data_IF_364441540463
#
_entry.id   IF_364441540463
#
_cell.length_a   1.000
_cell.length_b   1.000
_cell.length_c   1.000
_cell.angle_alpha   90.00
_cell.angle_beta   90.00
_cell.angle_gamma   90.00
#
_symmetry.space_group_name_H-M   'P 1'
#
loop_
_entity.id
_entity.type
_entity.pdbx_description
1 polymer ?
#
# COMPACT_ATOMS: atom_id res chain seq x y z
N UNK A 1 28.22 -37.39 -9.09
CA UNK A 1 27.05 -37.97 -8.72
C UNK A 1 25.81 -37.88 -9.70
N UNK A 2 25.55 -38.20 -10.60
CA UNK A 2 24.77 -38.38 -11.67
C UNK A 2 23.24 -37.97 -11.11
N UNK A 3 22.46 -36.86 -11.24
CA UNK A 3 21.17 -36.90 -10.35
C UNK A 3 19.89 -37.94 -11.12
N UNK A 4 19.92 -38.39 -9.77
CA UNK A 4 18.71 -39.80 -9.83
C UNK A 4 17.70 -39.30 -10.77
N UNK A 5 17.55 -40.24 -11.77
CA UNK A 5 16.27 -40.13 -12.62
C UNK A 5 14.86 -40.47 -12.13
N UNK A 6 14.32 -39.48 -12.79
CA UNK A 6 12.58 -39.98 -12.44
C UNK A 6 12.36 -41.42 -11.93
N UNK A 7 12.62 -42.12 -13.08
CA UNK A 7 12.01 -43.49 -13.45
C UNK A 7 12.55 -44.38 -12.47
N UNK A 8 13.76 -44.01 -11.47
CA UNK A 8 14.36 -44.60 -10.87
C UNK A 8 13.92 -44.53 -9.20
N UNK A 9 13.24 -43.00 -9.26
CA UNK A 9 12.53 -42.75 -8.34
C UNK A 9 11.35 -43.56 -8.21
N UNK A 10 10.31 -43.30 -9.50
CA UNK A 10 9.82 -44.01 -9.39
C UNK A 10 9.25 -45.41 -9.41
N UNK A 11 10.46 -46.23 -9.47
CA UNK A 11 10.50 -47.70 -9.50
C UNK A 11 11.07 -47.41 -7.84
N UNK A 12 11.62 -47.44 -7.18
CA UNK A 12 11.58 -47.46 -5.76
C UNK A 12 10.55 -47.27 -4.89
N UNK A 13 10.06 -46.16 -5.21
CA UNK A 13 8.43 -45.66 -4.59
C UNK A 13 7.47 -46.89 -5.09
N UNK A 14 7.49 -47.51 -6.03
CA UNK A 14 6.64 -48.60 -6.25
C UNK A 14 6.90 -49.51 -5.43
N UNK A 15 8.37 -49.99 -5.32
CA UNK A 15 9.10 -50.87 -4.43
C UNK A 15 8.65 -51.11 -2.90
N UNK A 16 8.47 -49.93 -2.35
CA UNK A 16 7.86 -49.38 -0.84
C UNK A 16 7.00 -49.75 -0.70
N UNK A 17 6.13 -48.99 -2.18
CA UNK A 17 4.42 -48.99 -1.84
C UNK A 17 3.53 -51.02 -2.27
N UNK A 18 5.00 -51.34 -2.76
CA UNK A 18 4.73 -53.26 -2.14
C UNK A 18 4.94 -53.62 -1.30
N UNK A 19 5.85 -53.41 -0.65
CA UNK A 19 6.56 -54.69 0.46
C UNK A 19 5.68 -53.81 1.94
N UNK A 20 4.57 -52.89 1.72
CA UNK A 20 4.18 -52.38 2.93
C UNK A 20 2.29 -52.10 2.53
N UNK A 21 2.26 -53.50 3.10
CA UNK A 21 0.60 -53.96 2.91
C UNK A 21 -0.46 -52.74 3.52
N UNK A 22 0.41 -51.71 4.62
CA UNK A 22 -0.55 -50.98 5.46
C UNK A 22 -0.10 -49.68 5.06
N UNK A 23 0.64 -49.78 4.05
CA UNK A 23 0.96 -47.61 3.98
C UNK A 23 -0.04 -47.01 3.58
N UNK A 24 -1.20 -47.62 2.77
CA UNK A 24 -2.13 -46.78 2.45
C UNK A 24 -3.04 -46.89 3.29
N UNK A 25 -3.11 -47.54 3.95
CA UNK A 25 -3.80 -47.52 5.36
C UNK A 25 -3.37 -46.34 6.14
N UNK A 26 -2.49 -46.32 6.61
CA UNK A 26 -1.12 -45.26 7.14
C UNK A 26 -1.74 -44.08 6.66
N UNK A 27 -1.44 -43.59 4.95
CA UNK A 27 -1.89 -42.80 4.46
C UNK A 27 -3.12 -41.90 4.48
N UNK A 28 -4.31 -43.04 4.61
CA UNK A 28 -5.66 -42.72 5.47
C UNK A 28 -6.14 -42.17 6.27
N UNK A 29 -5.27 -42.67 7.39
CA UNK A 29 -4.88 -42.38 8.91
C UNK A 29 -4.63 -40.72 8.75
N UNK A 30 -2.91 -40.48 8.15
CA UNK A 30 -2.78 -39.35 8.26
C UNK A 30 -3.64 -38.44 7.52
N UNK A 31 -4.38 -38.54 6.59
CA UNK A 31 -5.11 -37.50 5.96
C UNK A 31 -6.76 -37.52 7.31
N UNK A 32 -6.78 -38.38 7.89
CA UNK A 32 -7.88 -38.63 9.01
C UNK A 32 -7.33 -37.26 10.49
N UNK A 33 -6.28 -37.78 10.47
CA UNK A 33 -5.35 -36.92 11.38
C UNK A 33 -5.57 -35.48 11.37
N UNK A 34 -4.69 -35.48 10.07
CA UNK A 34 -4.60 -34.20 9.54
C UNK A 34 -6.20 -33.10 9.63
N UNK A 35 -6.97 -34.20 9.57
CA UNK A 35 -8.31 -33.26 9.24
C UNK A 35 -9.21 -33.26 10.71
N UNK A 36 -8.88 -34.10 11.09
CA UNK A 36 -9.14 -33.70 13.05
C UNK A 36 -8.29 -32.68 14.07
N UNK A 37 -7.23 -32.68 13.53
CA UNK A 37 -6.01 -31.71 14.13
C UNK A 37 -6.55 -29.98 13.86
N UNK A 38 -6.92 -30.11 12.15
CA UNK A 38 -7.47 -28.83 11.83
C UNK A 38 -8.72 -28.15 12.07
N UNK A 39 -9.77 -28.88 12.49
CA UNK A 39 -10.81 -29.03 13.39
C UNK A 39 -10.64 -28.45 14.87
N UNK A 40 -9.99 -29.07 15.34
CA UNK A 40 -9.36 -28.53 16.76
C UNK A 40 -8.65 -27.56 17.09
N UNK A 41 -8.28 -27.25 16.15
CA UNK A 41 -7.86 -25.80 15.93
C UNK A 41 -8.22 -24.66 15.36
N UNK A 42 -9.16 -24.78 14.81
CA UNK A 42 -10.41 -23.97 14.34
C UNK A 42 -9.47 -23.12 13.01
N UNK A 43 -8.96 -24.08 12.05
CA UNK A 43 -8.16 -23.80 10.92
C UNK A 43 -9.17 -24.33 9.79
N UNK A 44 -9.05 -23.37 8.68
CA UNK A 44 -9.90 -23.60 8.09
C UNK A 44 -9.61 -24.44 6.86
N UNK A 45 -10.42 -25.46 5.81
CA UNK A 45 -10.02 -26.60 5.30
C UNK A 45 -9.16 -25.28 4.24
N UNK A 46 -8.04 -26.46 3.54
CA UNK A 46 -7.26 -25.76 2.59
C UNK A 46 -8.19 -25.13 1.10
N UNK A 47 -8.93 -25.69 0.67
CA UNK A 47 -10.09 -25.58 -0.22
C UNK A 47 -10.58 -24.13 0.05
N UNK A 48 -10.83 -23.63 1.42
CA UNK A 48 -11.87 -22.53 1.92
C UNK A 48 -10.34 -21.02 1.83
N UNK A 49 -9.44 -21.94 2.29
CA UNK A 49 -8.26 -21.19 2.32
C UNK A 49 -7.47 -20.27 1.06
N UNK A 50 -7.94 -21.71 -0.04
CA UNK A 50 -7.20 -21.28 -1.41
C UNK A 50 -8.83 -20.17 -2.25
N UNK A 51 -9.33 -20.62 -1.73
CA UNK A 51 -11.09 -20.38 -2.58
C UNK A 51 -10.98 -18.09 -1.73
N UNK A 52 -10.30 -18.10 -0.34
CA UNK A 52 -9.52 -17.05 0.22
C UNK A 52 -8.48 -15.93 -0.67
N UNK A 53 -7.65 -16.80 -1.34
CA UNK A 53 -6.70 -16.50 -1.27
C UNK A 53 -6.77 -16.04 -3.14
N UNK A 54 -8.06 -16.63 -3.96
CA UNK A 54 -7.99 -16.48 -5.30
C UNK A 54 -9.26 -15.07 -5.05
N UNK A 55 -10.18 -15.08 -4.24
CA UNK A 55 -10.73 -14.12 -4.01
C UNK A 55 -10.09 -12.59 -3.93
N UNK A 56 -8.91 -12.13 -2.98
CA UNK A 56 -8.21 -12.10 -2.62
C UNK A 56 -7.70 -11.25 -3.78
N UNK A 57 -7.03 -12.12 -4.46
CA UNK A 57 -5.93 -11.82 -5.83
C UNK A 57 -6.70 -11.46 -6.68
N UNK A 58 -8.18 -11.78 -7.11
CA UNK A 58 -9.41 -11.40 -8.32
C UNK A 58 -9.63 -9.87 -7.64
N UNK A 59 -9.54 -9.51 -6.29
CA UNK A 59 -10.16 -8.28 -6.09
C UNK A 59 -8.80 -6.92 -6.21
N UNK A 60 -7.70 -7.41 -6.37
CA UNK A 60 -6.28 -6.64 -6.54
C UNK A 60 -5.91 -6.77 -7.83
N UNK A 61 -6.48 -7.81 -8.92
CA UNK A 61 -6.22 -7.42 -10.51
C UNK A 61 -7.42 -6.81 -10.77
N UNK A 62 -8.61 -6.95 -9.83
CA UNK A 62 -9.81 -5.61 -10.74
C UNK A 62 -9.23 -4.36 -10.59
N UNK A 63 -8.78 -4.23 -9.20
CA UNK A 63 -8.60 -2.78 -9.03
C UNK A 63 -6.97 -2.36 -9.75
N UNK A 64 -6.11 -3.09 -10.23
CA UNK A 64 -5.23 -3.11 -11.49
C UNK A 64 -5.80 -2.94 -12.00
N UNK A 65 -6.81 -3.26 -12.73
CA UNK A 65 -7.45 -3.16 -14.32
C UNK A 65 -8.38 -2.22 -14.73
N UNK A 66 -8.99 -1.66 -13.46
CA UNK A 66 -9.73 -0.14 -13.11
C UNK A 66 -8.72 0.58 -13.98
N UNK A 67 -9.48 1.49 -15.24
CA UNK A 67 -8.54 2.57 -15.77
C UNK A 67 -8.50 3.95 -14.70
N UNK A 68 -6.73 4.54 -14.71
CA UNK A 68 -6.27 5.45 -13.81
C UNK A 68 -6.98 6.40 -14.12
N UNK A 69 -7.86 6.85 -12.60
CA UNK A 69 -8.71 8.28 -12.92
C UNK A 69 -7.01 9.24 -13.24
N UNK A 70 -7.30 9.56 -13.97
CA UNK A 70 -5.81 10.56 -13.93
C UNK A 70 -6.81 12.13 -13.48
N UNK A 71 -5.77 12.40 -12.37
CA UNK A 71 -6.09 13.45 -11.31
C UNK A 71 -5.57 14.83 -11.53
N UNK A 72 -6.08 15.71 -12.48
CA UNK A 72 -4.97 16.98 -12.50
C UNK A 72 -5.34 18.20 -11.61
N UNK A 73 -3.78 18.25 -11.22
CA UNK A 73 -3.90 19.46 -9.93
C UNK A 73 -4.64 20.91 -10.63
N UNK A 74 -4.19 21.25 -12.03
CA UNK A 74 -5.04 22.58 -12.32
C UNK A 74 -6.29 22.64 -12.41
N UNK A 75 -6.87 21.48 -12.20
CA UNK A 75 -8.61 21.47 -12.50
C UNK A 75 -9.27 22.04 -11.41
N UNK A 76 -10.72 22.92 -11.92
CA UNK A 76 -10.87 24.26 -10.78
C UNK A 76 -11.20 23.23 -9.49
N UNK A 77 -11.90 21.74 -9.70
CA UNK A 77 -12.14 20.99 -8.52
C UNK A 77 -11.40 20.79 -7.70
N UNK A 78 -9.81 20.97 -8.09
CA UNK A 78 -8.89 20.52 -7.16
C UNK A 78 -8.13 21.91 -6.46
N UNK A 79 -8.95 23.18 -6.80
CA UNK A 79 -8.35 24.70 -6.33
C UNK A 79 -7.98 24.48 -4.98
N UNK A 80 -8.54 23.88 -3.81
CA UNK A 80 -7.88 23.66 -2.31
C UNK A 80 -7.04 22.75 -2.29
N UNK A 81 -6.31 22.43 -2.90
CA UNK A 81 -5.64 21.20 -2.74
C UNK A 81 -3.61 22.17 -2.41
N UNK A 82 -3.51 22.13 -1.52
CA UNK A 82 -2.44 23.44 -1.16
C UNK A 82 -0.95 22.66 -1.26
N UNK A 83 -1.17 21.33 -0.84
CA UNK A 83 0.73 20.27 -1.46
C UNK A 83 0.49 19.33 -2.57
N UNK A 84 1.76 19.17 -2.49
CA UNK A 84 2.20 18.37 -3.85
C UNK A 84 2.50 16.83 -3.37
N UNK A 85 2.39 16.18 -4.37
CA UNK A 85 2.69 14.43 -4.12
C UNK A 85 4.37 15.02 -4.01
N UNK A 86 4.94 14.35 -2.98
CA UNK A 86 6.52 14.18 -3.09
C UNK A 86 6.72 14.99 -1.88
N UNK A 87 6.43 16.06 -1.56
CA UNK A 87 6.53 16.83 -0.29
C UNK A 87 6.28 16.32 0.86
N UNK A 88 7.41 16.18 1.56
CA UNK A 88 7.51 16.14 3.39
C UNK A 88 7.24 17.01 4.24
N UNK A 89 6.34 16.64 4.83
CA UNK A 89 5.38 17.01 6.13
C UNK A 89 5.38 16.32 7.18
N UNK A 90 5.28 17.68 8.18
CA UNK A 90 4.99 17.11 9.50
C UNK A 90 3.42 17.12 10.40
N UNK A 91 2.80 16.03 10.66
CA UNK A 91 1.53 16.33 11.39
C UNK A 91 1.54 17.23 12.78
N UNK A 92 0.78 17.87 12.23
CA UNK A 92 0.78 18.49 13.44
C UNK A 92 0.40 18.76 15.02
N UNK A 93 -0.37 17.33 15.36
CA UNK A 93 -1.08 17.04 16.57
C UNK A 93 0.31 15.61 17.06
N UNK A 94 0.70 15.40 16.17
CA UNK A 94 1.09 13.59 16.59
C UNK A 94 2.59 13.67 16.28
N UNK A 95 2.90 15.01 15.62
CA UNK A 95 4.92 15.33 15.18
C UNK A 95 5.28 14.67 14.20
N UNK A 96 4.89 13.26 13.38
CA UNK A 96 5.37 12.14 13.05
C UNK A 96 5.73 12.93 11.57
N UNK A 97 6.79 12.36 11.07
CA UNK A 97 6.94 12.85 9.57
C UNK A 97 6.60 12.50 8.73
N UNK A 98 6.02 12.50 7.52
CA UNK A 98 5.25 11.69 6.34
C UNK A 98 5.92 12.47 5.13
N UNK A 99 5.76 11.75 4.07
CA UNK A 99 5.69 11.99 2.65
C UNK A 99 4.60 12.13 1.91
N UNK A 100 4.01 12.76 0.87
CA UNK A 100 2.55 12.20 0.37
C UNK A 100 2.58 11.84 -0.65
N UNK A 101 2.11 10.80 -0.66
CA UNK A 101 2.03 9.87 -2.12
C UNK A 101 1.28 10.24 -2.95
N UNK A 102 0.01 10.86 -2.62
CA UNK A 102 -1.03 11.11 -3.29
C UNK A 102 -2.37 12.21 -2.01
N UNK A 103 -3.43 12.46 -3.34
CA UNK A 103 -4.56 13.41 -2.44
C UNK A 103 -6.01 13.47 -3.37
N UNK A 104 -6.78 13.77 -2.48
CA UNK A 104 -8.20 13.55 -2.93
C UNK A 104 -8.72 15.27 -2.59
N UNK A 105 -9.53 15.78 -2.93
CA UNK A 105 -9.92 17.28 -3.00
C UNK A 105 -10.84 17.17 -1.94
N UNK A 106 -11.62 16.52 -1.46
CA UNK A 106 -12.42 16.02 -0.49
C UNK A 106 -12.24 14.58 0.34
N UNK A 107 -13.03 14.27 1.18
CA UNK A 107 -12.95 12.97 1.78
C UNK A 107 -14.25 12.14 1.43
N UNK A 108 -14.03 11.11 0.70
CA UNK A 108 -14.87 10.06 -0.21
C UNK A 108 -15.08 8.80 0.79
N UNK A 109 -14.34 8.58 2.06
CA UNK A 109 -14.54 7.45 2.81
C UNK A 109 -16.10 7.22 3.40
N UNK A 110 -16.15 6.14 3.82
CA UNK A 110 -17.62 5.79 4.65
C UNK A 110 -17.89 6.40 5.36
N UNK A 111 -19.22 6.93 5.99
CA UNK A 111 -19.46 8.13 7.14
C UNK A 111 -19.76 7.30 8.24
N UNK A 112 -19.37 5.80 8.53
CA UNK A 112 -18.83 5.09 9.23
C UNK A 112 -17.49 5.38 9.14
N UNK A 113 -16.93 5.53 8.37
CA UNK A 113 -15.14 5.37 8.93
C UNK A 113 -14.86 7.60 9.50
N UNK A 114 -15.79 7.95 8.59
CA UNK A 114 -15.37 9.53 9.01
C UNK A 114 -16.04 9.65 10.38
N UNK A 115 -16.92 8.96 10.95
CA UNK A 115 -17.59 9.26 12.24
C UNK A 115 -16.20 8.66 13.02
N UNK A 116 -15.89 7.24 13.02
CA UNK A 116 -15.10 6.52 13.74
C UNK A 116 -13.61 7.66 13.90
N UNK A 117 -13.23 8.06 12.73
CA UNK A 117 -11.70 8.91 12.44
C UNK A 117 -12.20 10.06 13.33
N UNK A 118 -13.54 10.86 13.42
CA UNK A 118 -13.72 12.00 14.24
C UNK A 118 -13.46 13.39 13.26
N UNK A 119 -13.67 13.24 11.41
CA UNK A 119 -13.87 13.95 10.64
C UNK A 119 -14.21 14.76 10.68
N UNK A 120 -15.80 14.87 11.48
CA UNK A 120 -16.75 16.08 11.72
C UNK A 120 -16.24 16.56 12.38
N UNK A 121 -14.89 16.61 13.33
CA UNK A 121 -14.29 17.32 14.59
C UNK A 121 -12.97 18.39 13.98
N UNK A 122 -12.73 18.21 12.73
CA UNK A 122 -12.11 19.06 12.16
C UNK A 122 -12.62 20.08 11.34
N UNK A 123 -12.15 21.61 11.00
CA UNK A 123 -12.52 22.68 11.41
C UNK A 123 -13.04 22.79 9.56
N UNK A 124 -12.80 21.79 8.54
CA UNK A 124 -13.49 22.26 7.64
C UNK A 124 -13.86 20.95 6.87
N UNK A 125 -14.02 19.81 8.02
CA UNK A 125 -14.58 18.73 8.25
C UNK A 125 -14.07 17.95 7.12
N UNK A 126 -15.15 17.06 6.15
CA UNK A 126 -14.53 16.41 4.82
C UNK A 126 -14.73 16.74 3.74
N UNK A 127 -15.00 17.97 3.68
CA UNK A 127 -15.08 19.28 2.37
C UNK A 127 -13.43 19.90 2.06
N UNK A 128 -12.11 19.28 2.66
CA UNK A 128 -11.26 20.02 2.93
C UNK A 128 -10.42 18.66 1.64
N UNK A 129 -9.28 19.04 1.55
CA UNK A 129 -8.14 18.29 0.74
C UNK A 129 -7.77 17.29 1.87
N UNK A 130 -7.61 15.76 1.54
CA UNK A 130 -6.95 14.77 2.17
C UNK A 130 -5.81 14.44 1.25
N UNK A 131 -4.74 13.59 2.42
CA UNK A 131 -3.72 13.25 1.70
C UNK A 131 -3.25 11.96 2.49
N UNK A 132 -3.01 11.07 1.15
CA UNK A 132 -2.64 10.01 1.76
C UNK A 132 -0.83 9.85 1.28
N UNK A 133 -0.46 9.41 2.89
CA UNK A 133 1.14 10.04 3.59
C UNK A 133 1.81 8.84 3.82
N UNK A 134 3.20 8.29 3.53
CA UNK A 134 3.87 7.38 4.12
C UNK A 134 4.83 8.04 5.22
N UNK A 135 4.73 7.39 6.31
CA UNK A 135 5.14 7.73 7.56
C UNK A 135 6.57 7.25 7.72
N UNK A 136 7.62 8.18 8.26
CA UNK A 136 8.45 7.55 8.68
C UNK A 136 8.77 6.67 9.57
N UNK A 137 9.52 5.95 9.84
CA UNK A 137 9.98 4.58 10.51
C UNK A 137 8.69 3.84 10.95
N UNK A 138 7.67 3.51 11.13
CA UNK A 138 6.47 2.81 11.12
C UNK A 138 5.90 2.20 10.25
N UNK A 139 6.40 2.55 9.31
CA UNK A 139 5.95 1.98 8.12
C UNK A 139 4.60 1.76 7.51
N UNK A 140 3.74 3.05 8.45
CA UNK A 140 2.54 2.88 8.21
C UNK A 140 2.18 4.05 7.30
N UNK A 141 0.90 3.41 6.06
CA UNK A 141 0.40 4.40 5.29
C UNK A 141 -0.91 4.93 5.83
N UNK A 142 -0.79 6.23 5.89
CA UNK A 142 -1.97 7.49 6.79
C UNK A 142 -3.01 8.45 5.89
N UNK A 143 -4.20 8.51 6.17
CA UNK A 143 -4.72 9.34 5.24
C UNK A 143 -4.83 10.79 6.66
N UNK A 144 -4.31 11.56 5.89
CA UNK A 144 -4.37 13.10 6.91
C UNK A 144 -5.08 14.09 6.53
N UNK A 145 -5.85 14.90 6.72
CA UNK A 145 -6.62 16.56 6.02
C UNK A 145 -5.24 17.38 6.05
N UNK A 146 -5.76 18.23 5.37
CA UNK A 146 -4.94 19.27 5.00
C UNK A 146 -4.49 20.47 5.75
N UNK A 147 -5.51 20.54 6.94
CA UNK A 147 -5.28 21.29 8.18
C UNK A 147 -4.52 20.60 9.30
N UNK A 148 -4.27 19.31 9.49
CA UNK A 148 -3.29 18.77 10.18
C UNK A 148 -2.07 18.31 9.08
N UNK A 149 -1.77 19.02 8.60
CA UNK A 149 -0.21 18.78 7.85
C UNK A 149 0.31 19.83 7.87
N UNK A 150 1.54 20.43 8.00
CA UNK A 150 2.31 21.76 8.29
C UNK A 150 4.07 21.14 7.44
N UNK A 151 4.49 22.41 7.40
CA UNK A 151 5.53 22.16 6.46
C UNK A 151 7.00 21.69 7.58
N UNK A 152 8.17 20.89 7.41
CA UNK A 152 9.20 20.53 8.28
C UNK A 152 10.02 21.14 7.55
N UNK A 153 10.55 22.21 8.33
CA UNK A 153 11.94 23.10 8.06
C UNK A 153 13.11 22.90 8.70
N UNK A 154 13.61 21.82 9.15
CA UNK A 154 14.73 20.95 9.59
C UNK A 154 15.37 19.85 8.45
N UNK A 155 16.41 19.88 8.63
CA UNK A 155 16.97 19.19 7.52
C UNK A 155 16.71 17.65 8.08
N UNK A 156 15.98 17.10 7.57
CA UNK A 156 15.91 15.50 7.08
C UNK A 156 16.59 14.35 6.80
N UNK A 157 17.01 13.95 6.44
CA UNK A 157 18.03 12.73 5.64
C UNK A 157 17.28 12.27 4.67
N UNK A 158 16.26 11.28 4.93
CA UNK A 158 15.17 10.39 4.05
C UNK A 158 14.36 9.89 5.00
N UNK A 159 12.77 9.96 4.27
CA UNK A 159 12.06 9.17 4.54
C UNK A 159 12.26 7.54 4.55
N UNK A 160 12.70 7.10 5.83
CA UNK A 160 12.67 5.51 5.88
C UNK A 160 11.48 4.81 6.08
N UNK A 161 10.90 4.39 5.36
CA UNK A 161 9.73 3.65 4.82
C UNK A 161 10.03 2.42 3.63
N UNK A 162 9.46 1.25 3.94
CA UNK A 162 9.59 0.25 3.22
C UNK A 162 8.89 0.13 2.11
N UNK A 163 7.58 0.82 1.41
CA UNK A 163 7.38 1.65 0.01
C UNK A 163 7.46 2.52 -0.46
N UNK A 164 8.62 2.98 0.05
CA UNK A 164 8.94 4.60 -0.45
C UNK A 164 9.76 4.44 -2.05
N UNK A 165 10.21 3.29 -2.29
CA UNK A 165 10.67 3.08 -3.67
C UNK A 165 9.32 2.51 -4.60
N UNK A 166 8.56 2.53 -4.20
CA UNK A 166 7.25 2.05 -4.77
C UNK A 166 6.34 3.26 -5.60
N UNK A 167 6.99 4.41 -5.28
CA UNK A 167 6.14 6.04 -5.72
C UNK A 167 7.13 6.61 -6.30
N UNK A 168 8.09 6.39 -5.37
CA UNK A 168 9.29 7.88 -5.88
C UNK A 168 11.03 6.50 -6.21
N UNK A 169 11.34 7.68 -7.19
CA UNK A 169 12.67 7.16 -7.71
C UNK A 169 13.99 8.48 -7.24
N UNK A 170 13.72 9.18 -6.54
CA UNK A 170 14.78 10.38 -5.90
C UNK A 170 14.25 11.25 -5.49
N UNK A 171 15.07 11.88 -4.69
CA UNK A 171 14.43 13.18 -3.84
C UNK A 171 15.47 13.91 -3.96
N UNK A 172 14.93 15.36 -4.54
CA UNK A 172 15.61 16.50 -4.99
C UNK A 172 15.49 17.59 -3.37
N UNK A 173 16.60 18.38 -2.95
CA UNK A 173 16.75 19.64 -2.18
C UNK A 173 16.88 21.14 -3.43
N UNK A 174 15.83 21.40 -3.57
CA UNK A 174 15.95 22.84 -4.54
C UNK A 174 15.80 23.86 -3.40
N UNK A 175 16.92 24.82 -3.92
CA UNK A 175 17.27 26.10 -3.32
C UNK A 175 16.33 26.86 -2.53
N UNK A 176 15.25 25.85 -2.28
CA UNK A 176 14.21 26.90 -1.10
C UNK A 176 14.26 25.89 0.10
N UNK A 177 15.09 24.89 0.24
CA UNK A 177 15.53 23.97 1.22
C UNK A 177 14.41 23.08 1.54
N UNK A 178 13.29 22.99 1.11
CA UNK A 178 12.63 22.15 1.20
C UNK A 178 12.55 20.78 0.17
N UNK A 179 12.53 19.75 0.93
CA UNK A 179 12.90 18.36 0.15
C UNK A 179 11.75 17.86 -0.12
N UNK A 180 12.37 17.50 -1.53
CA UNK A 180 10.63 16.81 -2.42
C UNK A 180 11.48 15.90 -3.24
N UNK A 181 10.53 14.77 -2.50
CA UNK A 181 10.99 13.50 -3.68
C UNK A 181 10.01 13.41 -5.16
N UNK A 182 10.78 12.95 -6.09
CA UNK A 182 10.17 13.19 -7.59
C UNK A 182 9.43 11.67 -7.86
N UNK A 183 8.03 11.75 -7.96
CA UNK A 183 7.61 10.34 -8.75
C UNK A 183 8.06 10.11 -9.17
N UNK A 184 7.82 8.38 -9.40
CA UNK A 184 7.83 7.46 -10.68
C UNK A 184 6.87 7.73 -11.45
N UNK A 185 7.03 7.18 -13.00
CA UNK A 185 6.60 7.51 -13.42
C UNK A 185 4.52 6.71 -13.89
N UNK A 186 4.78 5.78 -12.60
CA UNK A 186 3.35 5.48 -12.24
C UNK A 186 2.82 5.97 -11.60
N UNK A 187 3.79 6.75 -10.73
CA UNK A 187 2.91 7.77 -9.32
C UNK A 187 2.80 9.24 -10.27
N UNK A 188 3.59 9.58 -11.52
CA UNK A 188 3.25 10.60 -11.61
C UNK A 188 1.99 10.97 -13.11
N UNK A 189 2.33 9.43 -13.51
CA UNK A 189 0.59 9.26 -14.75
C UNK A 189 -0.85 8.62 -13.97
N UNK A 190 -0.66 9.15 -12.17
CA UNK A 190 -2.09 8.77 -12.09
C UNK A 190 -2.27 10.78 -11.16
N UNK A 191 -1.05 11.39 -11.01
CA UNK A 191 -1.21 12.64 -10.47
C UNK A 191 -0.55 13.59 -11.96
N UNK A 192 -1.79 14.13 -12.40
CA UNK A 192 -1.12 14.89 -13.86
C UNK A 192 -0.64 16.38 -13.18
N UNK A 193 0.28 16.57 -12.97
CA UNK A 193 1.38 18.23 -13.21
C UNK A 193 0.70 18.97 -14.02
N UNK A 194 0.17 20.23 -13.46
CA UNK A 194 0.82 21.32 -13.54
C UNK A 194 2.11 21.94 -12.78
N UNK A 195 3.20 22.38 -13.58
CA UNK A 195 4.35 22.62 -12.67
C UNK A 195 3.27 23.74 -12.08
N UNK A 196 4.05 24.10 -10.49
CA UNK A 196 4.02 25.14 -9.73
C UNK A 196 5.12 26.00 -11.03
N UNK A 197 4.22 26.74 -11.77
CA UNK A 197 4.68 28.37 -12.16
C UNK A 197 4.78 28.90 -10.69
N UNK A 198 5.93 28.85 -10.44
CA UNK A 198 6.20 30.10 -9.35
C UNK A 198 6.22 31.42 -9.94
N UNK A 199 4.85 32.37 -10.09
CA UNK A 199 5.42 33.63 -10.45
C UNK A 199 5.62 34.41 -9.83
N UNK A 200 7.08 34.28 -10.17
CA UNK A 200 7.59 35.99 -9.55
C UNK A 200 7.65 36.93 -10.90
N UNK A 201 6.27 37.44 -10.75
CA UNK A 201 6.38 38.83 -11.12
C UNK A 201 7.04 39.97 -10.20
N UNK A 202 8.11 39.96 -10.75
CA UNK A 202 8.45 41.28 -10.34
C UNK A 202 7.40 43.02 -10.67
N UNK A 203 7.24 43.85 -9.05
CA UNK A 203 6.69 44.96 -9.18
C UNK A 203 7.70 45.65 -8.18
N UNK A 204 8.93 46.05 -8.70
CA UNK A 204 8.43 47.57 -8.99
C UNK A 204 8.73 48.35 -7.60
#
# INVERSE_FOLDING_TARGET
>A
MEPENESTRLHRLMLLFRQSKNFRTAMEDNRAIQTSLREQANVPSVSVMEARILVNNNAKLKKRNEPLKIKLRSADENHKVMYSVGLVMQHKRYEYLCVIRGWDNFCDMSEQWKVQMGIHRLTDGADQPYYNVLVHSDGSERYAAQESLGFYEESFEEIDHPEIGKYFHSISKPGDGVRHYIPNPTTQSTISRRLCQNTRKSST
#
